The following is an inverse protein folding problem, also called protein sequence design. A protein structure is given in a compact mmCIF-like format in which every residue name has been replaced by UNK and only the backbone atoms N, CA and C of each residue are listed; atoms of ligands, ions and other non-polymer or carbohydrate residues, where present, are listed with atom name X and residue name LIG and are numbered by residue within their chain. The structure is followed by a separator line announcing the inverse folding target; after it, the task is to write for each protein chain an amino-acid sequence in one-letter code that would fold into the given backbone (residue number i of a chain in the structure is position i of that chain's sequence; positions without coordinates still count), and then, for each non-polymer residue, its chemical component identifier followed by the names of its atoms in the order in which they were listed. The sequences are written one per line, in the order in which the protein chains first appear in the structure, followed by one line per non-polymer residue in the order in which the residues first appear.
data_IF_399726800312
#
_entry.id   IF_399726800312
#
_cell.length_a   1.000
_cell.length_b   1.000
_cell.length_c   1.000
_cell.angle_alpha   90.00
_cell.angle_beta   90.00
_cell.angle_gamma   90.00
#
_symmetry.space_group_name_H-M   'P 1'
#
loop_
_entity.id
_entity.type
_entity.pdbx_description
1 polymer ?
#
# COMPACT_ATOMS: atom_id res chain seq x y z
N UNK A 1 -16.06 8.12 13.83
CA UNK A 1 -17.27 8.49 12.02
C UNK A 1 -16.40 8.52 10.95
N UNK A 2 -16.53 8.16 9.88
CA UNK A 2 -15.79 8.42 8.67
C UNK A 2 -15.68 10.10 8.32
N UNK A 3 -14.43 10.65 8.19
CA UNK A 3 -14.47 12.31 7.65
C UNK A 3 -14.04 12.26 6.74
N UNK A 4 -14.56 13.73 5.78
CA UNK A 4 -13.99 13.72 4.32
C UNK A 4 -12.11 14.40 4.96
N UNK A 5 -11.48 13.91 4.08
CA UNK A 5 -9.98 14.39 4.33
C UNK A 5 -9.45 14.44 2.54
N UNK A 6 -9.23 15.95 2.55
CA UNK A 6 -9.17 17.20 1.50
C UNK A 6 -7.67 16.15 1.49
N UNK A 7 -7.14 16.18 0.13
CA UNK A 7 -5.99 15.75 -0.61
C UNK A 7 -4.95 16.80 -0.39
N UNK A 8 -3.54 17.00 0.25
CA UNK A 8 -2.52 17.82 0.10
C UNK A 8 -1.96 18.22 -1.04
N UNK A 9 -1.92 19.19 -1.61
CA UNK A 9 -1.16 19.63 -2.96
C UNK A 9 -0.24 18.07 -3.79
N UNK A 10 0.85 17.87 -2.58
CA UNK A 10 1.80 16.37 -3.40
C UNK A 10 0.92 15.42 -4.17
N UNK A 11 -0.12 15.02 -3.33
CA UNK A 11 -1.19 13.85 -3.82
C UNK A 11 -1.82 14.49 -5.26
N UNK A 12 -2.48 15.81 -5.11
CA UNK A 12 -3.11 15.81 -6.00
C UNK A 12 -2.53 16.35 -7.42
N UNK A 13 -1.38 16.87 -7.72
CA UNK A 13 -0.35 16.54 -8.35
C UNK A 13 -0.04 15.81 -9.35
N UNK A 14 -0.52 14.61 -8.88
CA UNK A 14 0.18 12.99 -9.14
C UNK A 14 -0.84 13.01 -10.28
N UNK A 15 -1.00 12.14 -11.94
CA UNK A 15 -2.03 12.17 -12.25
C UNK A 15 -3.15 11.35 -11.87
N UNK A 16 -4.78 11.57 -12.15
CA UNK A 16 -5.64 10.51 -11.74
C UNK A 16 -5.76 10.46 -10.21
N UNK A 17 -5.39 11.78 -9.32
CA UNK A 17 -5.74 11.55 -7.98
C UNK A 17 -6.71 12.41 -7.50
N UNK A 18 -7.88 11.98 -6.99
CA UNK A 18 -8.87 12.76 -6.59
C UNK A 18 -8.75 14.05 -5.49
N UNK A 19 -9.75 14.84 -5.46
CA UNK A 19 -9.50 16.15 -4.56
C UNK A 19 -9.39 15.71 -2.99
N UNK A 20 -10.17 14.70 -3.35
CA UNK A 20 -10.81 14.47 -1.42
C UNK A 20 -11.07 13.03 -1.19
N UNK A 21 -10.85 12.03 -0.17
CA UNK A 21 -11.14 11.04 -0.18
C UNK A 21 -12.33 10.98 1.38
N UNK A 22 -12.92 9.21 1.83
CA UNK A 22 -12.88 9.34 2.98
C UNK A 22 -11.93 8.69 3.94
N UNK A 23 -12.25 9.56 5.36
CA UNK A 23 -11.18 8.76 6.44
C UNK A 23 -11.99 8.34 7.72
N UNK A 24 -11.20 7.32 7.99
CA UNK A 24 -11.72 6.38 8.85
C UNK A 24 -10.38 6.24 9.65
N UNK A 25 -9.77 6.83 11.26
CA UNK A 25 -8.57 6.90 11.69
C UNK A 25 -7.94 7.59 11.11
N UNK A 26 -6.89 7.73 11.49
CA UNK A 26 -5.37 8.81 10.68
C UNK A 26 -5.17 8.65 9.88
N UNK A 27 -4.30 10.08 9.08
CA UNK A 27 -3.84 9.60 7.88
C UNK A 27 -1.99 9.96 8.30
N UNK A 28 -1.38 8.95 8.69
CA UNK A 28 0.26 9.03 9.14
C UNK A 28 1.12 9.86 8.42
N UNK A 29 1.80 10.41 9.03
CA UNK A 29 2.95 11.37 8.75
C UNK A 29 4.45 10.99 8.61
N UNK A 30 4.59 9.45 8.56
CA UNK A 30 5.52 8.41 7.83
C UNK A 30 5.52 8.31 5.92
N UNK A 31 6.82 7.94 6.37
CA UNK A 31 6.78 7.51 4.48
C UNK A 31 5.94 6.07 4.75
N UNK A 32 5.27 6.03 3.66
CA UNK A 32 4.32 4.60 3.41
C UNK A 32 5.15 3.88 2.32
N UNK A 33 5.49 2.31 2.45
CA UNK A 33 5.67 1.29 1.68
C UNK A 33 4.26 0.75 1.52
N UNK A 34 4.46 1.25 0.21
CA UNK A 34 2.66 -0.14 -0.10
C UNK A 34 3.59 -1.46 -0.55
N UNK A 35 2.85 -2.56 0.18
CA UNK A 35 2.66 -4.32 0.00
C UNK A 35 1.41 -4.48 -0.82
N UNK A 36 1.66 -5.00 -2.19
CA UNK A 36 1.32 -5.44 -2.80
C UNK A 36 1.15 -6.99 -3.27
N UNK A 37 0.41 -7.84 -3.63
CA UNK A 37 0.44 -9.42 -4.55
C UNK A 37 -0.63 -10.20 -4.43
N UNK A 38 -0.38 -11.10 -4.73
CA UNK A 38 -1.45 -12.74 -4.66
C UNK A 38 -2.20 -12.14 -3.77
N UNK A 39 -4.10 -12.80 -4.15
CA UNK A 39 -5.14 -12.85 -3.06
C UNK A 39 -4.86 -14.32 -2.58
N UNK A 40 -4.22 -15.57 -3.02
CA UNK A 40 -3.53 -16.31 -2.77
C UNK A 40 -2.54 -16.85 -3.02
N UNK A 41 -1.40 -16.45 -2.06
CA UNK A 41 -0.25 -16.43 -2.53
C UNK A 41 0.34 -17.68 -1.74
N UNK A 42 1.47 -17.84 -1.88
CA UNK A 42 1.75 -19.39 -1.42
C UNK A 42 2.38 -19.02 -0.26
N UNK A 43 2.77 -20.22 0.51
CA UNK A 43 3.56 -20.56 1.97
C UNK A 43 4.80 -19.74 1.20
N UNK A 44 5.18 -19.61 0.73
CA UNK A 44 6.72 -19.28 0.85
C UNK A 44 6.35 -17.38 0.52
N UNK A 45 5.52 -17.13 -0.14
CA UNK A 45 5.32 -15.58 -0.16
C UNK A 45 4.76 -15.48 0.87
N UNK A 46 4.06 -16.03 1.59
CA UNK A 46 3.30 -15.68 2.92
C UNK A 46 4.63 -15.52 4.14
N UNK A 47 5.56 -16.22 4.06
CA UNK A 47 7.00 -16.36 4.95
C UNK A 47 7.63 -15.18 4.55
N UNK A 48 7.54 -14.26 3.53
CA UNK A 48 8.49 -13.45 3.09
C UNK A 48 7.66 -12.07 3.91
N UNK A 49 6.42 -11.93 4.52
CA UNK A 49 5.70 -10.83 5.14
C UNK A 49 6.19 -10.26 6.26
N UNK A 50 6.67 -11.28 7.16
CA UNK A 50 7.27 -11.01 8.61
C UNK A 50 8.48 -10.19 8.38
N UNK A 51 9.34 -10.94 7.59
CA UNK A 51 10.14 -9.63 7.17
C UNK A 51 10.75 -8.37 6.12
N UNK A 52 9.89 -8.91 5.75
CA UNK A 52 9.41 -7.06 4.65
C UNK A 52 8.86 -6.54 5.50
N UNK A 53 8.21 -6.74 6.59
CA UNK A 53 6.99 -5.66 7.27
C UNK A 53 8.20 -5.33 8.15
N UNK A 54 9.15 -6.22 9.12
CA UNK A 54 9.73 -5.91 10.22
C UNK A 54 10.83 -4.70 9.47
N UNK A 55 11.82 -5.08 8.42
CA UNK A 55 11.92 -4.19 8.11
C UNK A 55 11.79 -2.76 7.32
N UNK A 56 11.25 -2.50 7.14
CA UNK A 56 9.86 -1.11 7.11
C UNK A 56 9.66 -0.35 8.08
N UNK A 57 9.44 -1.52 8.99
CA UNK A 57 9.17 -0.68 10.38
C UNK A 57 9.97 -0.35 10.90
N UNK A 58 11.01 -1.16 11.44
CA UNK A 58 12.09 -0.46 11.85
C UNK A 58 12.90 0.25 11.02
N UNK A 59 12.74 0.56 10.13
CA UNK A 59 13.00 1.55 9.18
C UNK A 59 12.39 2.81 8.88
N UNK A 60 11.62 2.95 10.14
CA UNK A 60 10.40 4.23 10.46
C UNK A 60 9.45 4.39 9.33
N UNK A 61 8.73 3.45 8.21
CA UNK A 61 7.97 3.36 7.52
C UNK A 61 6.48 2.49 7.98
N UNK A 62 5.56 3.19 7.69
CA UNK A 62 4.24 2.65 7.72
C UNK A 62 3.73 1.52 6.60
N UNK A 63 3.20 0.98 6.47
CA UNK A 63 2.52 0.26 5.37
C UNK A 63 1.23 0.37 4.95
N UNK A 64 1.56 0.41 3.57
CA UNK A 64 0.10 1.10 2.93
C UNK A 64 -0.13 -0.33 1.82
N UNK A 65 -1.99 -0.92 2.13
CA UNK A 65 -1.78 -1.53 1.43
C UNK A 65 -3.64 -1.79 0.68
N UNK A 66 -4.00 -2.34 -0.08
CA UNK A 66 -5.24 -2.59 -0.39
C UNK A 66 -6.45 -3.24 0.16
N UNK A 67 -6.19 -3.50 1.51
CA UNK A 67 -7.06 -4.69 2.50
C UNK A 67 -7.25 -5.76 1.75
N UNK A 68 -7.10 -6.22 0.93
CA UNK A 68 -7.21 -7.51 -0.08
C UNK A 68 -7.38 -8.60 0.76
N UNK A 69 -7.55 -9.85 0.44
CA UNK A 69 -7.10 -11.28 0.99
C UNK A 69 -5.72 -11.62 0.71
N UNK A 70 -4.94 -12.52 1.44
CA UNK A 70 -3.76 -12.32 0.80
C UNK A 70 -2.70 -11.70 1.44
N UNK A 71 -1.40 -11.53 0.34
CA UNK A 71 -0.41 -10.61 0.88
C UNK A 71 -1.17 -9.27 1.36
N UNK A 72 -2.10 -8.58 0.61
CA UNK A 72 -2.45 -7.46 1.84
C UNK A 72 -2.73 -7.46 3.06
N UNK A 73 -3.92 -8.48 3.03
CA UNK A 73 -3.85 -8.39 4.23
C UNK A 73 -2.88 -8.81 5.51
N UNK A 74 -2.45 -9.85 5.09
CA UNK A 74 -1.61 -10.35 5.98
C UNK A 74 -0.15 -9.31 6.12
N UNK A 75 0.01 -8.14 5.32
CA UNK A 75 1.03 -6.98 5.42
C UNK A 75 0.29 -5.79 6.81
N UNK A 76 -1.11 -6.01 6.38
CA UNK A 76 -1.24 -5.31 7.38
C UNK A 76 -1.74 -5.90 9.01
N UNK A 77 -1.61 -7.50 9.35
CA UNK A 77 -1.69 -8.07 9.94
C UNK A 77 -0.16 -7.48 10.93
N UNK A 78 0.82 -8.25 10.06
CA UNK A 78 2.00 -8.35 10.60
C UNK A 78 2.56 -6.74 11.08
N UNK A 79 2.35 -5.83 10.74
CA UNK A 79 2.44 -4.26 10.92
C UNK A 79 1.47 -3.98 12.15
N UNK A 80 0.38 -4.21 12.48
CA UNK A 80 0.00 -4.59 13.93
C UNK A 80 0.12 -5.05 14.41
N UNK A 81 1.04 -6.36 14.45
CA UNK A 81 1.90 -6.87 15.57
C UNK A 81 2.62 -6.10 16.05
N UNK A 82 3.57 -5.26 15.18
CA UNK A 82 4.82 -4.94 15.46
C UNK A 82 4.41 -3.19 15.85
N UNK A 83 3.19 -3.11 16.23
CA UNK A 83 3.01 -1.45 16.26
C UNK A 83 2.92 -0.47 15.66
N UNK A 84 3.12 -0.97 14.54
CA UNK A 84 3.79 -0.09 13.12
C UNK A 84 2.22 0.27 12.81
N UNK A 85 2.70 1.50 11.87
CA UNK A 85 1.23 1.88 11.65
C UNK A 85 1.01 1.76 9.75
N UNK A 86 -0.27 1.55 9.74
CA UNK A 86 -0.77 0.95 8.82
C UNK A 86 -2.24 1.70 7.94
N UNK A 87 -2.27 1.77 6.82
CA UNK A 87 -3.32 2.32 5.87
C UNK A 87 -3.89 1.41 4.77
N UNK A 88 -5.01 1.19 4.96
CA UNK A 88 -5.62 0.30 3.99
C UNK A 88 -6.38 1.39 2.93
N UNK A 89 -6.47 1.35 1.91
CA UNK A 89 -7.32 1.82 0.54
C UNK A 89 -8.30 0.89 0.48
N UNK A 90 -9.76 1.24 0.05
CA UNK A 90 -10.58 0.24 -0.45
C UNK A 90 -11.63 0.89 -1.65
N UNK A 91 -11.99 -0.48 -2.30
CA UNK A 91 -12.49 -0.40 -3.24
C UNK A 91 -13.81 -0.19 -3.36
N UNK A 92 -14.45 0.00 -1.78
CA UNK A 92 -15.83 0.06 -1.34
C UNK A 92 -16.12 1.09 -0.86
N UNK A 93 -16.74 1.83 0.21
CA UNK A 93 -17.52 2.73 0.82
C UNK A 93 -17.12 2.11 2.34
N UNK A 94 -16.58 2.93 2.85
CA UNK A 94 -16.56 2.96 4.71
C UNK A 94 -17.17 2.16 5.42
N UNK A 95 -18.74 1.67 5.03
CA UNK A 95 -19.85 1.11 5.86
C UNK A 95 -19.56 0.06 5.09
N UNK A 96 -19.48 -0.26 3.63
CA UNK A 96 -19.33 -1.83 3.00
C UNK A 96 -18.55 -2.04 2.91
N UNK A 97 -17.47 -2.57 3.84
CA UNK A 97 -16.18 -3.23 3.72
C UNK A 97 -16.21 -4.26 3.09
N UNK A 98 -14.96 -4.41 2.46
CA UNK A 98 -14.38 -5.45 1.44
C UNK A 98 -13.50 -5.82 1.61
N UNK A 99 -12.87 -6.96 2.09
CA UNK A 99 -13.69 -8.33 2.35
C UNK A 99 -14.20 -8.48 3.77
N UNK A 100 -15.38 -8.50 3.34
CA UNK A 100 -16.08 -8.68 5.06
C UNK A 100 -15.41 -9.47 6.54
N UNK A 101 -14.39 -10.87 6.15
CA UNK A 101 -13.61 -11.19 7.36
C UNK A 101 -13.01 -10.15 7.37
N UNK A 102 -12.39 -9.16 6.88
CA UNK A 102 -11.24 -8.46 7.23
C UNK A 102 -11.66 -6.98 8.17
N UNK A 103 -13.29 -6.99 8.40
CA UNK A 103 -13.68 -6.38 9.32
C UNK A 103 -13.22 -5.84 10.50
N UNK A 104 -12.93 -6.71 11.10
CA UNK A 104 -12.66 -7.00 12.25
C UNK A 104 -10.64 -6.25 12.30
N UNK A 105 -9.92 -6.68 11.45
CA UNK A 105 -8.62 -6.02 10.27
C UNK A 105 -9.03 -4.72 10.43
N UNK A 106 -9.47 -4.07 9.81
CA UNK A 106 -9.77 -2.93 9.48
C UNK A 106 -10.32 -1.59 10.93
N UNK A 107 -10.97 -2.39 11.98
CA UNK A 107 -11.14 -1.90 13.01
C UNK A 107 -9.81 -2.06 13.91
N UNK A 108 -9.15 -2.65 13.85
CA UNK A 108 -7.45 -2.85 14.18
C UNK A 108 -7.08 -1.75 14.02
N UNK A 109 -6.78 -1.82 12.55
CA UNK A 109 -6.03 -0.15 12.28
C UNK A 109 -6.37 0.53 12.54
N UNK A 110 -7.75 0.85 12.83
CA UNK A 110 -7.94 2.08 13.06
C UNK A 110 -7.95 2.31 14.71
N UNK A 111 -7.77 1.72 15.68
CA UNK A 111 -7.82 1.79 16.96
C UNK A 111 -6.06 1.99 17.65
N UNK A 112 -5.11 1.04 16.60
CA UNK A 112 -3.79 1.52 16.71
C UNK A 112 -3.02 2.57 15.79
N UNK A 113 -4.03 3.59 15.34
CA UNK A 113 -3.47 4.86 14.81
C UNK A 113 -3.30 5.23 13.50
N UNK A 114 -4.24 3.56 12.94
CA UNK A 114 -3.44 3.91 11.46
C UNK A 114 -5.01 4.28 10.58
N UNK A 115 -5.45 4.20 9.32
CA UNK A 115 -6.49 4.64 8.67
C UNK A 115 -7.13 4.00 7.61
N UNK A 116 -8.52 3.57 7.43
CA UNK A 116 -9.12 3.29 6.61
C UNK A 116 -9.56 4.54 5.51
N UNK A 117 -9.17 4.06 3.74
CA UNK A 117 -9.61 5.58 3.33
C UNK A 117 -10.52 4.33 2.16
N UNK A 118 -11.14 5.59 1.59
CA UNK A 118 -12.23 5.88 0.25
C UNK A 118 -12.50 6.35 -0.46
N UNK A 119 -12.46 6.30 -2.05
CA UNK A 119 -12.69 7.82 -2.49
C UNK A 119 -14.51 7.61 -3.10
N UNK A 120 -15.32 6.60 -2.57
CA UNK A 120 -16.39 6.31 -2.82
C UNK A 120 -17.03 6.96 -1.47
N UNK A 121 -18.74 7.10 -1.96
CA UNK A 121 -19.32 7.15 -0.61
C UNK A 121 -19.56 6.24 0.80
N UNK A 122 -20.00 6.78 1.67
CA UNK A 122 -19.40 5.14 2.79
C UNK A 122 -20.39 3.94 2.63
N UNK A 123 -21.67 4.38 1.83
CA UNK A 123 -22.41 3.27 1.17
C UNK A 123 -22.68 2.64 0.33
N UNK A 124 -20.94 3.03 -0.45
CA UNK A 124 -20.81 2.52 -1.96
C UNK A 124 -20.56 0.74 -1.93
N UNK A 125 -20.83 0.06 -2.40
CA UNK A 125 -20.76 -1.51 -2.61
C UNK A 125 -19.64 -1.77 -2.66
N UNK A 126 -18.97 -2.61 -2.99
CA UNK A 126 -17.93 -2.96 -3.48
C UNK A 126 -18.45 -3.43 -4.89
N UNK A 127 -17.83 -3.24 -6.26
CA UNK A 127 -17.75 -3.52 -7.47
C UNK A 127 -16.43 -3.68 -7.62
N UNK A 128 -16.54 -4.90 -9.01
CA UNK A 128 -15.62 -5.68 -9.52
C UNK A 128 -14.50 -4.50 -10.54
N UNK A 129 -15.00 -3.52 -10.95
CA UNK A 129 -14.32 -2.53 -11.37
C UNK A 129 -13.76 -1.44 -10.36
N UNK A 130 -13.59 -1.39 -9.09
CA UNK A 130 -13.17 -0.43 -8.48
C UNK A 130 -12.27 -0.69 -8.14
N UNK A 131 -11.89 -1.83 -8.17
CA UNK A 131 -10.41 -2.45 -7.37
C UNK A 131 -9.44 -1.94 -8.32
N UNK A 132 -9.43 -2.40 -9.39
CA UNK A 132 -8.35 -1.56 -10.51
C UNK A 132 -8.35 -0.22 -10.56
N UNK A 133 -9.58 0.44 -10.29
CA UNK A 133 -9.30 2.14 -10.21
C UNK A 133 -9.08 2.49 -8.63
N UNK A 134 -8.95 1.65 -7.68
CA UNK A 134 -8.65 2.21 -6.41
C UNK A 134 -7.11 2.08 -6.33
N UNK A 135 -6.36 1.09 -7.19
CA UNK A 135 -5.11 0.74 -7.20
C UNK A 135 -4.00 2.06 -7.61
N UNK A 136 -4.49 3.31 -8.17
CA UNK A 136 -3.78 4.54 -8.33
C UNK A 136 -3.72 5.20 -7.22
N UNK A 137 -4.54 5.03 -5.93
CA UNK A 137 -4.16 5.54 -4.77
C UNK A 137 -3.30 4.97 -3.92
N UNK A 138 -3.63 3.74 -3.73
CA UNK A 138 -2.30 2.59 -3.47
C UNK A 138 -0.91 3.37 -3.88
N UNK A 139 -0.83 3.67 -5.27
CA UNK A 139 0.65 4.10 -5.70
C UNK A 139 0.51 5.33 -4.98
N UNK A 140 -0.82 6.24 -5.38
CA UNK A 140 -0.63 7.92 -5.25
C UNK A 140 -0.06 8.12 -3.91
N UNK A 141 -0.73 7.01 -3.02
CA UNK A 141 -0.27 7.42 -1.14
C UNK A 141 1.27 6.58 -1.07
N UNK A 142 1.65 5.78 -1.48
CA UNK A 142 3.02 5.48 -0.99
C UNK A 142 4.28 5.99 -1.51
N UNK A 143 5.39 6.10 -0.80
CA UNK A 143 6.22 6.49 -1.43
C UNK A 143 7.28 5.57 -2.35
N UNK A 144 6.78 4.48 -1.85
CA UNK A 144 7.40 2.85 -3.03
C UNK A 144 6.22 2.15 -2.94
N UNK A 145 6.75 0.78 -3.77
CA UNK A 145 5.04 0.11 -4.00
C UNK A 145 6.62 -1.55 -4.10
N UNK A 146 6.23 -2.23 -3.59
CA UNK A 146 6.92 -3.70 -3.58
C UNK A 146 6.13 -4.69 -3.78
N UNK A 147 6.28 -5.63 -4.47
CA UNK A 147 5.57 -6.80 -5.47
C UNK A 147 5.71 -7.90 -4.75
N UNK A 148 5.22 -8.40 -3.29
CA UNK A 148 5.80 -10.06 -2.87
C UNK A 148 5.50 -10.67 -3.98
N UNK A 149 4.86 -11.14 -4.53
CA UNK A 149 3.99 -12.27 -5.57
C UNK A 149 2.94 -11.90 -6.35
N UNK A 150 3.39 -12.04 -7.46
CA UNK A 150 2.00 -11.37 -8.46
C UNK A 150 1.96 -12.56 -9.55
N UNK A 151 1.06 -13.48 -10.28
CA UNK A 151 1.17 -14.08 -11.22
C UNK A 151 0.82 -12.95 -12.81
N UNK A 152 1.08 -13.36 -13.43
CA UNK A 152 0.90 -12.38 -14.74
C UNK A 152 0.20 -11.08 -15.01
N UNK A 153 -0.78 -11.97 -14.70
CA UNK A 153 -2.22 -11.23 -14.71
C UNK A 153 -2.80 -10.65 -13.44
N UNK A 154 -2.14 -10.60 -12.20
CA UNK A 154 -2.65 -10.16 -11.43
C UNK A 154 -3.14 -8.62 -11.32
N UNK A 155 -3.54 -8.60 -9.72
CA UNK A 155 -3.96 -7.33 -9.81
C UNK A 155 -3.05 -6.14 -9.10
N UNK A 156 -2.82 -7.08 -8.24
CA UNK A 156 -0.94 -6.17 -7.55
C UNK A 156 0.20 -5.61 -8.43
N UNK A 157 -0.36 -6.34 -10.10
CA UNK A 157 0.97 -5.77 -10.92
C UNK A 157 0.00 -4.65 -11.49
N UNK A 158 -0.95 -3.75 -11.33
CA UNK A 158 -1.33 -2.95 -11.52
C UNK A 158 -1.14 -2.20 -10.78
N UNK A 159 -1.07 -2.04 -9.67
CA UNK A 159 -0.32 -1.01 -8.69
C UNK A 159 0.86 -0.71 -8.97
N UNK A 160 1.66 -1.62 -9.19
CA UNK A 160 3.00 -1.44 -9.47
C UNK A 160 3.54 -0.78 -10.83
N UNK A 161 2.55 -1.10 -11.95
CA UNK A 161 2.25 -0.42 -13.35
C UNK A 161 2.11 0.85 -13.05
N UNK A 162 1.17 1.48 -12.21
CA UNK A 162 0.80 3.18 -12.23
C UNK A 162 2.02 3.19 -11.49
N UNK A 163 2.52 3.11 -10.72
CA UNK A 163 3.79 3.67 -9.59
C UNK A 163 4.89 3.62 -10.55
N UNK A 164 5.24 2.79 -11.80
CA UNK A 164 6.19 3.17 -12.38
C UNK A 164 5.97 3.82 -13.59
N UNK A 165 4.98 3.09 -14.50
CA UNK A 165 4.33 4.48 -15.51
C UNK A 165 4.24 5.79 -15.28
N UNK A 166 3.07 5.49 -14.22
CA UNK A 166 2.16 7.04 -14.13
C UNK A 166 2.80 8.22 -12.88
N UNK A 167 3.26 7.33 -12.00
CA UNK A 167 3.53 8.30 -11.05
C UNK A 167 5.12 8.39 -10.77
N UNK A 168 6.05 7.67 -11.63
CA UNK A 168 7.34 8.08 -11.55
C UNK A 168 7.94 7.41 -9.70
N UNK A 169 7.52 6.28 -9.62
CA UNK A 169 7.99 5.61 -8.18
C UNK A 169 8.28 4.19 -8.07
N UNK A 170 9.45 4.25 -7.30
CA UNK A 170 10.19 3.01 -7.32
C UNK A 170 9.12 1.82 -6.65
N UNK A 171 9.88 1.11 -7.73
CA UNK A 171 8.77 -0.42 -7.16
C UNK A 171 9.76 -1.99 -7.37
N UNK A 172 9.73 -1.87 -6.02
CA UNK A 172 10.98 -3.15 -5.37
C UNK A 172 9.74 -4.63 -5.52
N UNK A 173 10.77 -5.78 -6.28
CA UNK A 173 9.86 -7.09 -5.88
C UNK A 173 10.84 -8.01 -5.14
N UNK A 174 9.88 -8.97 -4.93
CA UNK A 174 10.94 -10.23 -4.20
C UNK A 174 10.84 -10.95 -5.10
N UNK A 175 12.21 -11.60 -5.77
CA UNK A 175 12.32 -13.13 -6.57
C UNK A 175 11.55 -14.22 -6.32
N UNK A 176 10.85 -14.91 -7.27
CA UNK A 176 10.51 -16.16 -6.77
C UNK A 176 10.84 -17.38 -7.92
N UNK A 177 10.44 -18.26 -7.21
CA UNK A 177 10.80 -19.75 -8.56
C UNK A 177 10.60 -19.52 -9.78
N UNK A 178 11.45 -19.69 -10.73
CA UNK A 178 11.47 -19.94 -11.98
C UNK A 178 10.77 -20.34 -12.89
N UNK A 179 9.81 -20.25 -13.69
CA UNK A 179 8.88 -20.35 -14.66
C UNK A 179 7.65 -20.96 -13.50
N UNK A 180 7.89 -20.64 -12.41
CA UNK A 180 6.24 -20.56 -12.14
C UNK A 180 5.14 -19.63 -11.92
N UNK A 181 4.07 -19.77 -12.49
CA UNK A 181 3.01 -19.50 -12.72
C UNK A 181 2.82 -17.88 -11.77
N UNK A 182 2.69 -18.44 -10.53
CA UNK A 182 2.69 -18.39 -9.15
C UNK A 182 3.67 -16.54 -9.15
N UNK A 183 4.69 -16.60 -9.94
CA UNK A 183 5.64 -15.49 -9.66
C UNK A 183 6.11 -15.18 -11.08
N UNK A 184 5.65 -15.61 -11.96
CA UNK A 184 5.51 -15.05 -13.46
C UNK A 184 5.50 -13.48 -13.34
N UNK A 185 4.52 -12.54 -12.57
CA UNK A 185 4.41 -11.35 -12.58
C UNK A 185 5.15 -10.54 -12.16
N UNK A 186 5.99 -10.88 -10.62
CA UNK A 186 7.27 -10.44 -9.94
C UNK A 186 8.15 -10.25 -10.30
N UNK A 187 8.64 -11.62 -10.75
CA UNK A 187 9.97 -11.73 -11.82
C UNK A 187 10.04 -11.11 -13.29
N UNK A 188 8.74 -10.83 -13.68
CA UNK A 188 8.88 -9.89 -14.86
C UNK A 188 9.12 -8.26 -14.52
N UNK A 189 8.86 -7.78 -13.34
CA UNK A 189 8.87 -6.58 -12.81
C UNK A 189 10.12 -6.32 -12.29
N UNK A 190 10.99 -7.24 -11.84
CA UNK A 190 12.63 -7.14 -11.99
C UNK A 190 13.10 -7.33 -13.35
N UNK A 191 12.43 -7.91 -14.02
CA UNK A 191 13.47 -7.90 -15.52
C UNK A 191 13.05 -6.48 -16.21
N UNK A 192 11.78 -5.97 -16.06
CA UNK A 192 11.71 -4.67 -16.14
C UNK A 192 11.90 -3.72 -15.98
N UNK A 193 13.07 -3.66 -14.63
CA UNK A 193 13.80 -3.00 -13.52
C UNK A 193 13.61 -2.43 -12.28
N UNK A 194 12.50 -3.21 -11.94
CA UNK A 194 11.90 -3.02 -10.60
C UNK A 194 13.38 -3.91 -9.36
N UNK A 195 13.30 -3.42 -8.44
CA UNK A 195 14.28 -3.10 -7.79
C UNK A 195 14.25 -4.49 -7.16
N UNK A 196 15.16 -5.13 -6.90
CA UNK A 196 15.23 -6.52 -6.32
C UNK A 196 15.60 -6.60 -4.55
N UNK A 197 14.93 -7.41 -4.17
CA UNK A 197 14.58 -7.57 -2.52
C UNK A 197 14.76 -8.90 -2.46
N UNK A 198 15.60 -9.85 -1.92
CA UNK A 198 15.46 -11.04 -1.62
C UNK A 198 16.04 -11.04 0.14
N UNK A 199 16.09 -10.47 0.53
CA UNK A 199 16.90 -10.12 2.11
C UNK A 199 15.99 -9.03 2.66
N UNK A 200 16.19 -8.95 3.76
CA UNK A 200 15.92 -7.91 4.50
C UNK A 200 16.71 -6.29 4.69
N UNK A 201 18.00 -6.98 4.78
CA UNK A 201 19.31 -5.28 4.00
C UNK A 201 19.10 -5.06 2.56
N UNK A 202 18.32 -5.72 1.61
CA UNK A 202 18.06 -5.17 0.56
C UNK A 202 17.35 -3.88 0.36
N UNK A 203 16.09 -4.26 1.38
CA UNK A 203 14.72 -3.42 1.73
C UNK A 203 15.16 -1.86 2.70
N UNK A 204 16.46 -2.26 3.09
CA UNK A 204 16.82 -1.66 4.19
C UNK A 204 17.35 -0.45 3.55
N UNK A 205 18.57 -0.92 2.37
CA UNK A 205 19.05 -0.21 1.81
C UNK A 205 18.08 0.79 0.71
N UNK A 206 17.62 0.50 0.76
CA UNK A 206 16.30 0.32 -0.61
C UNK A 206 15.81 1.81 -0.28
N UNK A 207 14.77 1.84 0.96
CA UNK A 207 14.29 2.41 1.69
C UNK A 207 14.81 3.74 2.39
N UNK A 208 16.10 3.58 2.78
CA UNK A 208 16.77 4.82 3.14
C UNK A 208 17.34 5.60 1.77
N UNK A 209 16.94 4.96 0.92
CA UNK A 209 17.43 6.16 -0.40
C UNK A 209 15.99 6.22 -1.18
N UNK A 210 15.29 5.95 -0.46
CA UNK A 210 13.81 6.62 -0.73
C UNK A 210 13.37 7.33 0.28
N UNK A 211 13.81 7.52 0.85
CA UNK A 211 12.79 8.73 2.09
C UNK A 211 13.26 9.98 2.07
N UNK A 212 11.83 10.73 1.70
CA UNK A 212 11.57 11.80 1.38
C UNK A 212 12.60 12.72 2.40
N UNK A 213 13.20 14.10 1.73
CA UNK A 213 13.82 14.42 2.08
C UNK A 213 12.96 15.83 3.30
N UNK A 214 13.23 15.71 4.67
CA UNK A 214 12.72 16.90 5.61
C UNK A 214 11.91 17.93 5.36
N UNK A 215 12.28 18.57 4.25
CA UNK A 215 12.31 19.41 3.89
C UNK A 215 10.75 19.35 2.39
N UNK A 216 10.69 18.38 2.12
CA UNK A 216 9.59 18.26 1.09
C UNK A 216 8.24 17.71 2.65
N UNK A 217 8.69 17.33 3.73
CA UNK A 217 7.47 16.74 4.90
C UNK A 217 7.16 17.89 5.26
N UNK A 218 8.12 19.05 5.69
CA UNK A 218 7.83 20.38 6.30
C UNK A 218 7.04 21.59 5.46
N UNK A 219 7.20 21.60 4.08
CA UNK A 219 6.02 22.05 3.61
C UNK A 219 4.79 21.51 3.34
N UNK A 220 4.50 20.46 4.32
CA UNK A 220 2.87 20.09 4.72
C UNK A 220 1.61 20.83 6.07
N UNK A 221 3.32 21.65 7.08
CA UNK A 221 2.72 22.37 8.01
C UNK A 221 2.10 23.86 7.89
N UNK A 222 2.68 24.17 7.15
CA UNK A 222 2.56 25.74 6.80
C UNK A 222 1.07 26.04 5.97
N UNK A 223 0.34 24.82 5.02
CA UNK A 223 -0.61 25.17 4.66
C UNK A 223 -1.25 24.38 4.99
N UNK A 224 -1.89 23.94 6.51
CA UNK A 224 -3.16 23.47 6.73
C UNK A 224 -2.80 23.80 8.51
N UNK A 225 -3.40 25.14 8.70
CA UNK A 225 -3.35 25.34 10.59
C UNK A 225 -5.15 25.20 10.75
N UNK A 226 -5.31 24.50 11.14
CA UNK A 226 -6.32 24.11 11.66
C UNK A 226 -7.34 22.36 11.70
N UNK A 227 -7.09 21.89 12.71
CA UNK A 227 -7.79 21.05 13.42
C UNK A 227 -7.51 20.43 14.67
#
# INVERSE_FOLDING_TARGET
MAQTFYLPLRFTRLPDMPLRVRLRGVFPRVPLLAIVGSRRPTKTALASIPWIVDAAVSSGWGILSGGARGIDGEAHRECLKRCGVTVAILGSGLSCLYPPEHAGLFRKIVEQGGGVLSEYDDEAPPRPWRFPQRNRLISGFSNAVMVVQAAAQSGGLGTARIAADIHGKTVLAVPGLARSPEWAGSNRMLRDGALLVSEPEDLVAALSLLRPSAEASAEHDKKNPGT
#
